data_IF_081537225726
#
_entry.id   IF_081537225726
#
_cell.length_a   1.000
_cell.length_b   1.000
_cell.length_c   1.000
_cell.angle_alpha   90.00
_cell.angle_beta   90.00
_cell.angle_gamma   90.00
#
_symmetry.space_group_name_H-M   'P 1'
#
loop_
_entity.id
_entity.type
_entity.pdbx_description
1 polymer ?
#
# COMPACT_ATOMS: atom_id res chain seq x y z
N UNK A 1 47.68 -19.55 8.37
CA UNK A 1 46.10 -19.99 8.07
C UNK A 1 45.22 -20.80 8.73
N UNK A 2 44.45 -20.32 9.85
CA UNK A 2 43.42 -20.85 10.51
C UNK A 2 42.56 -19.56 11.09
N UNK A 3 41.63 -19.30 10.08
CA UNK A 3 40.31 -18.34 10.59
C UNK A 3 39.16 -18.60 9.88
N UNK A 4 38.77 -19.78 9.87
CA UNK A 4 37.03 -20.47 9.59
C UNK A 4 36.88 -21.47 10.48
N UNK A 5 36.27 -20.88 11.71
CA UNK A 5 35.76 -21.88 12.25
C UNK A 5 34.73 -21.28 13.65
N UNK A 6 33.66 -20.24 12.87
CA UNK A 6 32.75 -20.06 13.51
C UNK A 6 31.51 -19.07 12.81
N UNK A 7 31.27 -20.17 12.06
CA UNK A 7 30.25 -20.11 10.94
C UNK A 7 29.37 -21.18 10.88
N UNK A 8 28.95 -22.38 11.55
CA UNK A 8 27.95 -23.55 10.86
C UNK A 8 27.51 -24.29 12.25
N UNK A 9 26.67 -23.69 13.36
CA UNK A 9 25.69 -23.81 14.01
C UNK A 9 25.19 -23.06 13.68
N UNK A 10 23.76 -23.30 14.39
CA UNK A 10 22.67 -22.59 14.15
C UNK A 10 21.90 -22.64 12.54
N UNK A 11 21.41 -23.23 11.92
CA UNK A 11 20.05 -23.13 11.62
C UNK A 11 19.61 -24.55 10.19
N UNK A 12 19.66 -25.79 10.83
CA UNK A 12 18.58 -26.73 11.08
C UNK A 12 17.86 -26.87 11.83
N UNK A 13 16.45 -26.66 12.04
CA UNK A 13 15.28 -27.17 12.74
C UNK A 13 13.92 -26.27 12.62
N UNK A 14 13.72 -26.80 11.20
CA UNK A 14 12.18 -26.49 10.93
C UNK A 14 11.76 -27.09 9.58
N UNK A 15 11.56 -28.10 10.00
CA UNK A 15 10.71 -29.22 8.57
C UNK A 15 9.36 -28.70 9.46
N UNK A 16 8.87 -28.35 8.72
CA UNK A 16 6.99 -28.54 9.38
C UNK A 16 6.32 -28.73 7.10
N UNK A 17 6.62 -30.26 6.96
CA UNK A 17 4.97 -31.08 6.37
C UNK A 17 4.06 -29.92 6.21
N UNK A 18 3.70 -30.27 5.32
CA UNK A 18 2.43 -29.47 4.64
C UNK A 18 2.13 -29.76 3.38
N UNK A 19 1.94 -30.72 2.72
CA UNK A 19 1.62 -31.34 1.35
C UNK A 19 -0.29 -30.45 1.72
N UNK A 20 -0.09 -29.48 0.88
CA UNK A 20 -1.98 -29.07 0.45
C UNK A 20 -2.26 -29.51 -0.84
N UNK A 21 -2.81 -30.43 -0.92
CA UNK A 21 -3.94 -30.94 -1.54
C UNK A 21 -4.85 -29.52 -1.86
N UNK A 22 -4.36 -28.71 -2.78
CA UNK A 22 -5.97 -27.93 -2.91
C UNK A 22 -6.43 -28.78 -4.58
N UNK A 23 -7.74 -29.17 -4.26
CA UNK A 23 -8.29 -29.55 -5.52
C UNK A 23 -8.32 -28.46 -6.02
N UNK A 24 -8.83 -28.42 -6.93
CA UNK A 24 -9.48 -27.34 -7.70
C UNK A 24 -10.94 -27.33 -7.78
N UNK A 25 -11.47 -26.32 -7.02
CA UNK A 25 -12.62 -25.96 -7.49
C UNK A 25 -12.96 -25.24 -8.86
N UNK A 26 -13.58 -25.69 -9.50
CA UNK A 26 -14.35 -25.33 -10.74
C UNK A 26 -14.61 -24.13 -10.54
N UNK A 27 -14.09 -23.13 -11.75
CA UNK A 27 -13.94 -21.82 -11.09
C UNK A 27 -15.41 -20.77 -12.01
N UNK A 28 -16.20 -21.21 -10.87
CA UNK A 28 -17.29 -19.65 -10.49
C UNK A 28 -16.69 -18.32 -10.93
N UNK A 29 -17.29 -17.56 -11.38
CA UNK A 29 -16.92 -16.69 -12.20
C UNK A 29 -17.65 -15.39 -11.22
N UNK A 30 -17.58 -15.47 -10.09
CA UNK A 30 -18.56 -14.62 -9.00
C UNK A 30 -17.94 -14.08 -8.03
N UNK A 31 -17.24 -12.85 -8.09
CA UNK A 31 -16.57 -12.38 -7.13
C UNK A 31 -15.11 -12.65 -6.22
N UNK A 32 -14.34 -12.02 -6.24
CA UNK A 32 -13.24 -12.51 -5.39
C UNK A 32 -13.27 -12.30 -3.60
N UNK A 33 -13.08 -13.26 -3.17
CA UNK A 33 -13.07 -14.30 -1.62
C UNK A 33 -12.77 -12.98 -0.85
N UNK A 34 -13.40 -12.67 0.51
CA UNK A 34 -12.75 -12.01 1.26
C UNK A 34 -11.26 -12.47 1.94
N UNK A 35 -10.78 -13.81 1.62
CA UNK A 35 -9.87 -14.42 1.66
C UNK A 35 -8.25 -13.85 0.99
N UNK A 36 -9.04 -13.75 -0.77
CA UNK A 36 -8.39 -13.11 -1.70
C UNK A 36 -7.64 -11.87 -1.71
N UNK A 37 -9.30 -11.26 -0.86
CA UNK A 37 -8.54 -9.93 -0.65
C UNK A 37 -7.94 -9.74 0.29
N UNK A 38 -8.25 -10.42 1.98
CA UNK A 38 -7.01 -10.44 2.49
C UNK A 38 -5.73 -10.58 2.06
N UNK A 39 -5.45 -11.57 1.62
CA UNK A 39 -4.32 -12.22 1.01
C UNK A 39 -3.44 -11.11 0.04
N UNK A 40 -4.13 -10.89 -0.70
CA UNK A 40 -3.83 -9.76 -1.46
C UNK A 40 -3.22 -8.28 -0.41
N UNK A 41 -4.13 -8.27 0.57
CA UNK A 41 -3.58 -7.33 1.45
C UNK A 41 -2.21 -7.25 2.59
N UNK A 42 -1.90 -8.18 2.50
CA UNK A 42 -0.97 -9.39 3.46
C UNK A 42 0.49 -9.40 2.55
N UNK A 43 0.15 -9.45 1.10
CA UNK A 43 1.86 -9.67 0.56
C UNK A 43 1.40 -7.96 -0.55
N UNK A 44 0.34 -7.35 -0.68
CA UNK A 44 0.63 -6.26 -1.36
C UNK A 44 1.83 -5.28 -0.60
N UNK A 45 1.98 -5.14 0.65
CA UNK A 45 2.92 -4.53 1.38
C UNK A 45 4.22 -5.20 1.06
N UNK A 46 4.75 -5.88 0.70
CA UNK A 46 5.83 -6.86 0.30
C UNK A 46 6.02 -6.37 -0.96
N UNK A 47 5.39 -6.55 -2.34
CA UNK A 47 5.67 -6.15 -3.38
C UNK A 47 5.88 -4.28 -3.52
N UNK A 48 5.04 -3.70 -2.89
CA UNK A 48 5.21 -2.36 -2.77
C UNK A 48 6.67 -1.93 -1.59
N UNK A 49 6.64 -2.44 -0.92
CA UNK A 49 8.14 -2.11 -0.26
C UNK A 49 9.38 -2.70 -1.43
N UNK A 50 9.27 -3.76 -2.05
CA UNK A 50 10.39 -4.17 -3.39
C UNK A 50 9.78 -2.39 -4.71
N UNK A 51 8.99 -2.60 -4.70
CA UNK A 51 8.90 -0.89 -5.94
C UNK A 51 9.53 0.24 -5.19
N UNK A 52 9.06 -0.08 -3.68
CA UNK A 52 9.42 1.57 -3.64
C UNK A 52 11.49 1.67 -2.90
N UNK A 53 11.23 0.30 -3.20
CA UNK A 53 13.20 0.33 -3.33
C UNK A 53 13.97 0.36 -4.42
N UNK A 54 13.51 0.42 -5.54
CA UNK A 54 13.65 0.80 -6.56
C UNK A 54 13.86 -1.06 -7.30
N UNK A 55 13.47 -2.02 -6.94
CA UNK A 55 13.34 -3.38 -7.61
C UNK A 55 13.35 -3.06 -8.66
N UNK A 56 14.03 -4.02 -10.17
CA UNK A 56 14.35 -4.00 -11.27
C UNK A 56 12.67 -5.40 -12.01
N UNK A 57 12.39 -3.65 -12.22
CA UNK A 57 11.09 -4.80 -12.83
C UNK A 57 11.28 -5.16 -14.43
N UNK A 58 10.93 -6.72 -14.08
CA UNK A 58 11.79 -7.64 -14.96
C UNK A 58 9.95 -7.70 -16.22
N UNK A 59 10.08 -7.78 -17.10
CA UNK A 59 8.41 -8.14 -18.00
C UNK A 59 8.47 -9.54 -18.23
N UNK A 60 7.38 -9.97 -17.35
CA UNK A 60 6.82 -11.51 -17.33
C UNK A 60 6.59 -11.85 -15.74
N UNK A 61 7.65 -10.93 -15.17
CA UNK A 61 7.48 -11.31 -13.29
C UNK A 61 6.29 -10.98 -12.88
N UNK A 62 6.07 -11.93 -11.35
CA UNK A 62 4.82 -11.21 -10.75
C UNK A 62 5.13 -9.72 -10.49
N UNK A 63 6.40 -9.05 -10.16
CA UNK A 63 6.69 -8.04 -9.77
C UNK A 63 5.71 -6.90 -10.87
N UNK A 64 6.05 -7.32 -12.13
CA UNK A 64 6.10 -6.40 -13.74
C UNK A 64 3.61 -6.09 -13.91
N UNK A 65 3.32 -7.44 -13.18
CA UNK A 65 2.23 -7.42 -13.03
C UNK A 65 1.53 -6.63 -12.10
N UNK A 66 2.44 -6.59 -10.83
CA UNK A 66 2.39 -5.76 -10.24
C UNK A 66 2.32 -4.12 -10.20
N UNK A 67 3.36 -3.84 -10.82
CA UNK A 67 3.56 -2.36 -11.08
C UNK A 67 2.21 -2.02 -12.05
N UNK A 68 2.26 -2.45 -12.87
CA UNK A 68 0.78 -2.68 -13.92
C UNK A 68 -0.83 -2.31 -13.59
N UNK A 69 -0.55 -3.22 -12.43
CA UNK A 69 -2.07 -3.18 -11.61
C UNK A 69 -1.83 -1.89 -10.97
N UNK A 70 -0.55 -1.34 -10.20
CA UNK A 70 -0.55 -0.49 -9.68
C UNK A 70 -0.84 0.96 -10.04
N UNK A 71 -0.26 0.85 -11.10
CA UNK A 71 -0.16 2.24 -12.27
C UNK A 71 -1.30 2.64 -12.55
N UNK A 72 -2.24 1.48 -12.90
CA UNK A 72 -3.46 1.45 -13.83
C UNK A 72 -4.59 2.36 -13.35
N UNK A 73 -4.81 2.88 -14.62
CA UNK A 73 -5.97 4.11 -14.40
C UNK A 73 -7.37 4.02 -12.87
N UNK A 74 -7.47 2.19 -12.86
CA UNK A 74 -8.56 2.14 -12.01
C UNK A 74 -8.19 2.46 -11.00
N UNK A 75 -6.55 2.26 -10.51
CA UNK A 75 -5.80 2.03 -9.16
C UNK A 75 -5.83 3.35 -8.43
N UNK A 76 -5.76 4.09 -9.52
CA UNK A 76 -5.01 5.79 -9.35
C UNK A 76 -6.61 6.47 -8.39
N UNK A 77 -7.67 6.45 -9.91
CA UNK A 77 -8.32 6.81 -9.23
C UNK A 77 -9.76 5.96 -8.12
N UNK A 78 -9.08 4.76 -7.91
CA UNK A 78 -9.69 4.54 -6.44
C UNK A 78 -8.89 4.96 -5.31
N UNK A 79 -7.64 5.38 -5.58
CA UNK A 79 -7.09 5.67 -4.35
C UNK A 79 -7.07 7.48 -4.01
N UNK A 80 -7.39 7.96 -5.28
CA UNK A 80 -7.80 9.55 -5.30
C UNK A 80 -9.03 9.74 -4.64
N UNK A 81 -10.14 8.64 -4.91
CA UNK A 81 -10.76 8.82 -3.96
C UNK A 81 -11.27 8.28 -2.86
N UNK A 82 -10.06 7.34 -2.63
CA UNK A 82 -9.96 7.50 -0.88
C UNK A 82 -9.16 8.65 -0.46
N UNK A 83 -8.60 9.07 -1.11
CA UNK A 83 -7.70 10.51 -0.50
C UNK A 83 -8.78 11.33 0.01
N UNK A 84 -9.90 11.63 -1.59
CA UNK A 84 -10.81 12.52 -1.51
C UNK A 84 -11.52 12.17 -0.06
N UNK A 85 -12.17 10.96 0.20
CA UNK A 85 -13.00 10.96 1.08
C UNK A 85 -12.84 10.68 2.69
N UNK A 86 -11.67 10.26 2.79
CA UNK A 86 -10.65 10.97 3.90
C UNK A 86 -10.91 12.47 4.45
N UNK A 87 -10.65 13.09 3.39
CA UNK A 87 -10.98 14.77 3.47
C UNK A 87 -12.25 15.08 3.99
N UNK A 88 -13.33 14.37 3.46
CA UNK A 88 -14.77 14.47 3.33
C UNK A 88 -15.25 13.78 5.30
N UNK A 89 -14.40 12.96 5.00
CA UNK A 89 -14.35 12.45 6.80
C UNK A 89 -14.14 13.64 7.62
N UNK A 90 -13.07 14.01 7.40
CA UNK A 90 -12.85 15.11 8.58
C UNK A 90 -13.41 16.09 8.90
N UNK A 91 -14.20 16.60 7.19
CA UNK A 91 -15.11 17.65 7.26
C UNK A 91 -16.68 17.03 7.94
N UNK A 92 -16.96 16.25 7.86
CA UNK A 92 -18.00 15.73 8.74
C UNK A 92 -17.88 15.46 10.00
N UNK A 93 -16.43 14.97 10.67
CA UNK A 93 -16.09 14.67 12.10
C UNK A 93 -16.88 16.51 12.80
N UNK A 94 -15.87 17.14 11.87
CA UNK A 94 -16.44 18.71 12.50
C UNK A 94 -17.72 18.98 12.45
N UNK A 95 -18.72 18.62 11.96
CA UNK A 95 -20.18 18.72 11.70
C UNK A 95 -20.72 17.44 12.83
N UNK A 96 -19.59 17.30 13.51
CA UNK A 96 -20.49 15.73 14.73
C UNK A 96 -21.00 14.44 14.22
N UNK A 97 -20.44 14.20 12.86
CA UNK A 97 -20.63 12.69 12.31
C UNK A 97 -19.70 11.74 12.95
N UNK A 98 -19.95 10.47 13.60
CA UNK A 98 -18.41 9.57 13.85
C UNK A 98 -18.50 8.96 12.85
N UNK A 99 -17.06 8.91 12.62
CA UNK A 99 -16.36 7.74 11.51
C UNK A 99 -15.75 6.16 12.42
N UNK A 100 -15.79 5.28 11.87
CA UNK A 100 -15.73 4.03 12.76
C UNK A 100 -13.91 3.49 12.94
N UNK A 101 -13.07 4.61 11.84
CA UNK A 101 -11.55 4.71 12.06
C UNK A 101 -11.45 5.89 12.54
N UNK A 102 -10.87 6.41 13.33
CA UNK A 102 -10.27 7.83 14.01
C UNK A 102 -9.29 8.56 13.57
N UNK A 103 -9.74 8.74 12.18
CA UNK A 103 -8.82 9.80 11.59
C UNK A 103 -7.89 11.19 11.85
N UNK A 104 -6.77 11.52 12.07
CA UNK A 104 -6.28 12.69 12.08
C UNK A 104 -6.95 14.28 11.82
N UNK A 105 -7.81 14.81 11.83
CA UNK A 105 -8.74 16.00 11.46
C UNK A 105 -7.54 16.77 11.43
N UNK A 106 -6.61 17.07 12.39
CA UNK A 106 -5.67 18.10 12.34
C UNK A 106 -4.68 17.94 10.93
N UNK A 107 -3.86 17.22 11.47
CA UNK A 107 -2.73 16.86 10.45
C UNK A 107 -3.71 16.41 8.88
N UNK A 108 -4.49 15.77 8.71
CA UNK A 108 -5.89 15.85 7.14
C UNK A 108 -5.85 17.47 6.71
N UNK A 109 -6.37 18.14 7.52
CA UNK A 109 -6.90 19.58 7.43
C UNK A 109 -5.47 20.67 7.02
N UNK A 110 -4.42 20.31 7.64
CA UNK A 110 -3.22 20.88 7.19
C UNK A 110 -2.75 20.35 6.04
N UNK A 111 -2.74 19.46 5.28
CA UNK A 111 -2.23 18.92 4.67
C UNK A 111 -3.24 18.81 3.27
N UNK A 112 -3.94 19.38 2.76
CA UNK A 112 -5.05 19.64 2.11
C UNK A 112 -5.25 20.29 0.92
N UNK A 113 -3.92 20.73 0.58
CA UNK A 113 -3.23 21.29 -0.63
C UNK A 113 -2.27 20.11 -1.31
N UNK A 114 -1.88 19.17 -0.09
CA UNK A 114 -0.50 18.56 -1.10
C UNK A 114 -2.09 16.92 -1.37
N UNK A 115 -2.94 16.78 -0.46
CA UNK A 115 -3.77 15.26 -0.58
C UNK A 115 -4.63 16.49 -2.70
N UNK A 116 -4.92 17.61 -2.39
CA UNK A 116 -6.34 17.42 -3.44
C UNK A 116 -4.61 17.60 -5.23
N UNK A 117 -3.17 18.15 -4.46
CA UNK A 117 -2.47 17.79 -5.92
C UNK A 117 -2.31 16.64 -6.02
N UNK A 118 -1.82 15.38 -5.14
CA UNK A 118 -2.00 14.23 -5.64
C UNK A 118 -3.37 13.85 -5.99
N UNK A 119 -4.21 14.05 -5.49
CA UNK A 119 -5.46 13.81 -6.30
C UNK A 119 -5.92 13.96 -7.71
N UNK A 120 -5.54 15.57 -7.94
CA UNK A 120 -5.33 15.74 -9.21
C UNK A 120 -4.32 15.05 -10.38
N UNK A 121 -3.10 14.62 -9.93
CA UNK A 121 -2.06 14.27 -10.62
C UNK A 121 -2.54 12.80 -10.90
N UNK A 122 -3.36 11.59 -10.10
CA UNK A 122 -4.04 10.65 -9.80
C UNK A 122 -5.24 10.13 -11.29
N UNK A 123 -5.42 11.36 -11.47
CA UNK A 123 -6.79 12.20 -12.29
C UNK A 123 -6.33 12.08 -13.77
N UNK A 124 -4.99 13.06 -13.93
CA UNK A 124 -5.15 13.95 -15.22
C UNK A 124 -4.34 12.28 -15.85
N UNK A 125 -4.41 12.31 -17.23
CA UNK A 125 -3.78 11.34 -18.44
C UNK A 125 -2.63 11.06 -18.36
N UNK A 126 -1.52 11.43 -17.43
CA UNK A 126 -0.03 11.45 -17.43
C UNK A 126 0.32 9.72 -16.89
N UNK A 127 1.12 9.41 -17.52
CA UNK A 127 1.91 8.37 -16.56
C UNK A 127 2.14 8.82 -15.31
N UNK A 128 2.03 7.86 -14.52
CA UNK A 128 2.70 8.00 -13.00
C UNK A 128 3.62 7.10 -12.64
N UNK A 129 4.69 7.28 -11.87
CA UNK A 129 5.48 6.49 -11.26
C UNK A 129 5.23 5.31 -10.18
N UNK A 130 5.28 4.44 -10.67
CA UNK A 130 5.66 3.34 -9.65
C UNK A 130 5.81 3.24 -8.61
N UNK A 131 7.06 4.20 -8.21
CA UNK A 131 7.41 3.95 -6.74
C UNK A 131 6.67 4.72 -5.58
N UNK A 132 5.75 6.40 -6.48
CA UNK A 132 4.85 7.21 -5.90
C UNK A 132 3.87 6.26 -5.35
N UNK A 133 3.13 5.47 -6.35
CA UNK A 133 2.01 4.95 -6.11
C UNK A 133 2.04 3.97 -4.73
N UNK A 134 3.24 3.04 -5.18
CA UNK A 134 3.55 2.14 -3.88
C UNK A 134 3.69 2.71 -2.96
N UNK A 135 4.31 4.21 -2.28
CA UNK A 135 4.52 4.96 -1.57
C UNK A 135 3.33 5.19 -1.09
N UNK A 136 2.53 5.60 -1.92
CA UNK A 136 1.21 6.10 -1.51
C UNK A 136 -0.15 5.15 -1.27
N UNK A 137 -0.20 3.28 -1.28
CA UNK A 137 -0.78 2.60 -1.40
C UNK A 137 -0.04 2.31 -0.08
N UNK A 138 0.84 2.02 0.43
CA UNK A 138 1.60 1.57 1.73
C UNK A 138 1.37 3.18 3.29
N UNK A 139 1.20 4.30 2.78
CA UNK A 139 0.44 5.78 3.71
C UNK A 139 -0.77 5.13 3.80
N UNK A 140 -1.73 4.91 2.83
CA UNK A 140 -2.78 4.66 3.06
C UNK A 140 -3.34 3.51 3.58
N UNK A 141 -2.40 2.73 3.93
CA UNK A 141 -2.57 0.71 4.41
C UNK A 141 -2.34 0.55 5.73
N UNK A 142 -1.06 1.62 6.29
CA UNK A 142 -0.49 1.56 7.09
C UNK A 142 -1.26 1.90 8.49
N UNK A 143 -1.49 1.29 9.07
CA UNK A 143 -3.03 2.03 10.11
C UNK A 143 -2.24 2.27 11.50
N UNK A 144 -0.78 2.38 11.74
CA UNK A 144 -0.21 2.94 12.20
C UNK A 144 0.79 4.13 12.14
N UNK A 145 0.17 5.37 10.63
CA UNK A 145 0.55 6.04 10.44
C UNK A 145 0.30 7.15 10.51
N UNK A 146 0.83 8.40 10.06
CA UNK A 146 0.09 9.93 10.62
C UNK A 146 -1.13 10.17 10.38
N UNK A 147 -1.54 8.83 8.83
CA UNK A 147 -2.61 9.54 8.71
C UNK A 147 -3.80 8.77 9.31
N UNK A 148 -4.01 7.82 10.88
CA UNK A 148 -4.43 7.38 11.46
C UNK A 148 -4.19 8.21 13.04
N UNK A 149 -5.29 8.55 13.80
CA UNK A 149 -4.89 8.85 15.90
C UNK A 149 -4.24 7.94 16.19
N UNK A 150 -3.51 8.24 16.74
CA UNK A 150 -2.60 7.70 17.58
C UNK A 150 -1.04 7.04 16.81
N UNK A 151 -1.31 7.17 15.24
CA UNK A 151 -0.45 7.02 14.54
C UNK A 151 1.46 8.21 14.64
N UNK A 152 2.33 7.83 14.44
CA UNK A 152 3.59 8.70 14.60
C UNK A 152 4.04 9.19 13.56
N UNK A 153 4.46 10.06 13.11
CA UNK A 153 5.33 10.66 12.00
C UNK A 153 4.52 12.03 11.58
N UNK A 154 4.69 12.80 10.34
CA UNK A 154 4.17 13.83 9.75
C UNK A 154 3.87 13.30 8.72
N UNK A 155 2.44 13.78 8.35
CA UNK A 155 1.62 13.28 7.18
C UNK A 155 2.15 14.34 6.24
N UNK A 156 2.39 15.61 6.66
CA UNK A 156 2.86 16.44 5.72
C UNK A 156 4.32 15.92 4.46
N UNK A 157 4.97 15.56 5.71
CA UNK A 157 6.74 15.17 5.29
C UNK A 157 5.94 14.06 3.89
N UNK A 158 5.30 12.79 4.50
CA UNK A 158 4.56 11.54 3.63
C UNK A 158 4.43 12.15 2.44
N UNK A 159 3.51 12.61 2.31
CA UNK A 159 2.69 13.23 1.27
C UNK A 159 3.66 14.03 0.46
N UNK A 160 4.57 14.94 0.49
CA UNK A 160 5.24 15.53 0.06
C UNK A 160 6.00 15.03 -0.61
N UNK A 161 7.09 13.33 0.11
CA UNK A 161 7.57 12.45 0.02
C UNK A 161 6.84 11.75 -1.29
N UNK A 162 5.65 11.64 -1.32
CA UNK A 162 4.38 10.48 -2.58
C UNK A 162 4.62 11.72 -3.38
N UNK A 163 4.67 12.96 -3.25
CA UNK A 163 4.82 14.13 -4.22
C UNK A 163 6.06 13.87 -5.38
N UNK A 164 7.06 13.74 -4.56
CA UNK A 164 8.09 13.91 -5.30
C UNK A 164 8.50 12.72 -6.28
N UNK A 165 8.09 11.52 -5.43
CA UNK A 165 8.08 9.96 -6.38
C UNK A 165 6.75 9.72 -7.42
N UNK A 166 6.01 10.80 -7.66
CA UNK A 166 4.87 10.42 -8.27
C UNK A 166 5.38 11.06 -10.21
#
# INVERSE_FOLDING_TARGET
MRQNQIQQDISRDMVLDGSFDIAAPEQDMGRPSLAARLQARLFASRFDRDVELGAVVIPGTPLALHVARITSMKERHSLARALRGAVEVTDSFRRGVSARVPIHSGQVAGCRSEIEQITSLLQAPVPVHPRGMARLRTLLTNGGGPLYQGGSGSLAAELRAVLAAL
#
